data_IF_973218594271
#
_entry.id   IF_973218594271
#
_cell.length_a   1.000
_cell.length_b   1.000
_cell.length_c   1.000
_cell.angle_alpha   90.00
_cell.angle_beta   90.00
_cell.angle_gamma   90.00
#
_symmetry.space_group_name_H-M   'P 1'
#
loop_
_entity.id
_entity.type
_entity.pdbx_description
1 polymer ?
#
# COMPACT_ATOMS: atom_id res chain seq x y z
N UNK A 1 13.92 9.98 19.67
CA UNK A 1 14.43 9.98 21.20
C UNK A 1 12.69 10.56 21.87
N UNK A 2 12.28 9.56 23.29
CA UNK A 2 11.17 9.67 24.13
C UNK A 2 11.72 10.87 25.38
N UNK A 3 13.00 10.88 25.86
CA UNK A 3 13.15 11.62 26.37
C UNK A 3 12.77 13.13 26.68
N UNK A 4 11.56 13.65 27.68
CA UNK A 4 10.64 14.81 27.60
C UNK A 4 11.89 16.37 27.28
N UNK A 5 13.04 16.19 27.86
CA UNK A 5 13.78 17.49 27.77
C UNK A 5 14.70 17.36 26.81
N UNK A 6 15.08 16.24 25.89
CA UNK A 6 15.59 16.33 24.46
C UNK A 6 14.29 16.59 23.30
N UNK A 7 12.96 16.04 23.42
CA UNK A 7 11.63 16.17 22.42
C UNK A 7 11.65 17.61 22.62
N UNK A 8 11.70 18.60 23.46
CA UNK A 8 11.33 19.95 24.02
C UNK A 8 12.51 20.70 22.89
N UNK A 9 13.64 20.03 22.68
CA UNK A 9 14.60 20.91 21.88
C UNK A 9 14.22 20.40 20.55
N UNK A 10 12.94 19.88 19.86
CA UNK A 10 13.05 19.80 18.59
C UNK A 10 12.24 21.02 17.66
N UNK A 11 12.73 21.88 16.92
CA UNK A 11 12.37 22.82 16.36
C UNK A 11 11.98 22.33 14.90
N UNK A 12 11.94 21.41 14.77
CA UNK A 12 11.26 21.04 13.01
C UNK A 12 9.59 21.08 12.63
N UNK A 13 9.41 22.13 12.16
CA UNK A 13 8.41 22.44 11.45
C UNK A 13 7.51 21.58 10.53
N UNK A 14 6.58 21.20 10.35
CA UNK A 14 6.27 20.93 8.83
C UNK A 14 6.49 21.22 7.62
N UNK A 15 6.60 22.03 7.95
CA UNK A 15 7.10 23.31 6.68
C UNK A 15 8.26 22.92 6.19
N UNK A 16 9.33 22.89 7.56
CA UNK A 16 10.57 22.81 6.76
C UNK A 16 10.61 21.28 5.90
N UNK A 17 9.48 20.25 6.01
CA UNK A 17 9.58 19.44 5.28
C UNK A 17 8.91 18.92 3.95
N UNK A 18 7.92 20.32 3.93
CA UNK A 18 7.18 20.71 2.44
C UNK A 18 8.01 21.69 1.86
N UNK A 19 8.42 22.77 3.07
CA UNK A 19 9.97 23.29 1.54
C UNK A 19 11.03 22.48 1.09
N UNK A 20 11.69 21.49 1.78
CA UNK A 20 12.71 20.89 1.37
C UNK A 20 12.19 19.68 -0.05
N UNK A 21 10.88 19.14 0.21
CA UNK A 21 10.05 18.37 -1.15
C UNK A 21 10.14 19.97 -2.67
N UNK A 22 9.47 20.43 -2.34
CA UNK A 22 9.37 21.75 -3.03
C UNK A 22 10.82 21.85 -3.45
N UNK A 23 11.87 21.99 -3.11
CA UNK A 23 13.37 22.13 -3.66
C UNK A 23 13.79 21.07 -4.47
N UNK A 24 13.24 19.93 -3.83
CA UNK A 24 14.19 18.92 -4.97
C UNK A 24 12.90 18.74 -6.06
N UNK A 25 11.91 18.81 -5.78
CA UNK A 25 10.85 18.86 -6.68
C UNK A 25 11.02 19.60 -8.33
N UNK A 26 11.36 20.94 -7.56
CA UNK A 26 12.13 21.88 -8.54
C UNK A 26 13.12 21.60 -9.17
N UNK A 27 14.75 21.24 -8.76
CA UNK A 27 15.65 21.02 -9.23
C UNK A 27 15.22 19.73 -10.06
N UNK A 28 14.11 18.68 -9.58
CA UNK A 28 13.81 17.55 -10.99
C UNK A 28 13.50 18.26 -11.73
N UNK A 29 12.51 19.36 -12.06
CA UNK A 29 12.14 19.81 -13.03
C UNK A 29 12.89 20.46 -13.48
N UNK A 30 13.94 21.19 -13.21
CA UNK A 30 14.93 22.04 -13.67
C UNK A 30 15.80 20.82 -14.61
N UNK A 31 16.52 19.61 -13.94
CA UNK A 31 17.08 18.66 -14.69
C UNK A 31 15.92 18.14 -16.03
N UNK A 32 14.62 17.79 -15.58
CA UNK A 32 13.96 17.30 -16.64
C UNK A 32 13.38 18.29 -18.15
N UNK A 33 13.49 19.69 -17.63
CA UNK A 33 13.86 20.57 -18.59
C UNK A 33 14.82 20.55 -19.42
N UNK A 34 16.24 20.16 -19.14
CA UNK A 34 17.46 19.92 -19.55
C UNK A 34 17.55 18.83 -20.49
N UNK A 35 16.74 17.83 -20.38
CA UNK A 35 16.94 16.66 -20.53
C UNK A 35 15.59 16.96 -21.96
N UNK A 36 14.71 17.81 -21.74
CA UNK A 36 13.74 18.10 -22.50
C UNK A 36 12.86 17.45 -22.28
N UNK A 37 12.35 16.71 -21.38
CA UNK A 37 11.30 16.10 -20.69
C UNK A 37 10.16 16.88 -19.87
N UNK A 38 8.72 16.59 -20.69
CA UNK A 38 7.67 17.45 -19.84
C UNK A 38 6.98 16.66 -18.37
N UNK A 39 7.12 15.50 -18.59
CA UNK A 39 6.67 14.56 -17.22
C UNK A 39 7.45 13.61 -17.12
N UNK A 40 7.34 13.26 -15.51
CA UNK A 40 8.51 12.81 -14.61
C UNK A 40 8.01 11.18 -15.40
N UNK A 41 6.86 10.75 -15.72
CA UNK A 41 6.54 9.47 -16.12
C UNK A 41 6.90 9.14 -17.38
N UNK A 42 7.80 10.23 -18.13
CA UNK A 42 8.60 10.25 -19.30
C UNK A 42 10.31 9.73 -19.00
N UNK A 43 10.30 9.52 -17.74
CA UNK A 43 11.78 9.55 -17.57
C UNK A 43 11.42 7.99 -16.95
N UNK A 44 10.99 7.81 -16.42
CA UNK A 44 10.92 6.14 -15.86
C UNK A 44 11.44 5.16 -16.95
N UNK A 45 12.29 4.64 -16.65
CA UNK A 45 13.00 3.24 -16.87
C UNK A 45 13.70 3.75 -18.22
N UNK A 46 14.21 4.85 -18.12
CA UNK A 46 15.20 5.66 -19.51
C UNK A 46 16.56 5.62 -18.78
N UNK A 47 17.21 4.45 -18.97
CA UNK A 47 18.52 4.16 -18.55
C UNK A 47 19.56 5.25 -19.70
N UNK A 48 19.08 5.11 -20.51
CA UNK A 48 20.00 5.53 -21.67
C UNK A 48 20.01 7.34 -21.72
N UNK A 49 19.48 8.17 -21.26
CA UNK A 49 19.51 9.13 -20.79
C UNK A 49 20.59 9.80 -19.64
N UNK A 50 21.27 8.51 -19.31
CA UNK A 50 22.75 8.95 -18.23
C UNK A 50 23.74 8.49 -18.98
N UNK A 51 24.91 9.43 -18.63
CA UNK A 51 25.89 9.67 -19.12
C UNK A 51 26.93 9.08 -17.62
N UNK A 52 27.56 7.70 -18.55
CA UNK A 52 28.47 7.35 -17.36
C UNK A 52 29.71 7.68 -17.59
N UNK A 53 30.14 8.43 -18.77
CA UNK A 53 32.29 8.66 -19.09
C UNK A 53 33.01 8.99 -17.57
N UNK A 54 32.49 9.98 -17.57
CA UNK A 54 32.59 10.69 -15.93
C UNK A 54 32.95 9.89 -14.96
N UNK A 55 31.85 9.14 -14.51
CA UNK A 55 31.97 7.93 -13.78
C UNK A 55 32.81 6.93 -14.06
N UNK A 56 33.39 6.29 -15.14
CA UNK A 56 34.25 5.35 -15.50
C UNK A 56 35.73 5.48 -15.63
N UNK A 57 35.57 7.32 -15.79
CA UNK A 57 37.05 7.52 -15.88
C UNK A 57 37.94 7.66 -14.97
N UNK A 58 37.21 7.65 -14.00
CA UNK A 58 37.44 7.94 -11.86
C UNK A 58 38.13 6.67 -12.05
N UNK A 59 39.53 7.12 -11.20
CA UNK A 59 40.49 6.56 -10.48
C UNK A 59 39.89 5.32 -9.92
N UNK A 60 39.06 5.28 -8.72
CA UNK A 60 38.46 4.69 -7.58
C UNK A 60 37.55 4.05 -8.58
N UNK A 61 37.36 4.23 -9.31
CA UNK A 61 35.98 3.33 -10.24
C UNK A 61 36.72 2.13 -11.00
N UNK A 62 37.68 2.28 -10.91
CA UNK A 62 38.51 1.11 -12.28
C UNK A 62 38.38 -0.43 -11.73
N UNK A 63 37.51 -1.26 -12.41
CA UNK A 63 37.15 -2.58 -12.61
C UNK A 63 35.77 -2.41 -12.27
N UNK A 64 34.74 -1.45 -12.37
CA UNK A 64 33.69 -1.57 -11.64
C UNK A 64 32.70 -1.83 -13.38
N UNK A 65 31.63 -2.40 -13.05
CA UNK A 65 30.83 -3.09 -14.14
C UNK A 65 29.36 -2.58 -14.03
N UNK A 66 28.96 -1.72 -14.34
CA UNK A 66 27.63 -1.21 -14.53
C UNK A 66 26.49 -1.54 -15.47
N UNK A 67 26.97 -2.49 -16.69
CA UNK A 67 26.39 -3.25 -17.49
C UNK A 67 25.21 -3.47 -17.09
N UNK A 68 25.32 -4.15 -16.13
CA UNK A 68 23.79 -5.03 -15.10
C UNK A 68 22.76 -4.10 -14.73
N UNK A 69 23.51 -2.97 -13.90
CA UNK A 69 22.06 -2.08 -13.38
C UNK A 69 21.80 -1.07 -14.62
N UNK A 70 22.57 -0.51 -16.22
CA UNK A 70 21.67 -0.04 -16.70
C UNK A 70 20.75 -0.79 -17.94
N UNK A 71 20.87 -1.84 -17.66
CA UNK A 71 20.27 -2.92 -18.81
C UNK A 71 18.99 -2.41 -19.04
N UNK A 72 18.69 -2.59 -20.59
CA UNK A 72 17.35 -2.23 -20.96
C UNK A 72 16.78 -3.55 -21.87
N UNK A 73 16.02 -4.12 -21.68
CA UNK A 73 15.50 -5.13 -22.05
C UNK A 73 14.88 -4.90 -23.53
N UNK A 74 15.27 -5.49 -24.51
CA UNK A 74 14.77 -4.74 -25.97
C UNK A 74 13.46 -5.62 -26.17
N UNK A 75 12.21 -4.96 -25.65
CA UNK A 75 11.00 -4.99 -25.74
C UNK A 75 10.06 -4.21 -26.58
N UNK A 76 9.31 -4.81 -26.96
CA UNK A 76 8.06 -3.99 -28.22
C UNK A 76 7.78 -1.93 -27.54
N UNK A 77 7.55 -1.78 -28.28
CA UNK A 77 6.74 -0.36 -27.78
C UNK A 77 5.64 -0.36 -26.93
N UNK A 78 4.80 -1.36 -27.49
CA UNK A 78 3.79 -1.69 -26.68
C UNK A 78 3.95 -2.43 -25.22
N UNK A 79 5.04 -2.82 -24.84
CA UNK A 79 5.29 -3.09 -23.83
C UNK A 79 5.38 -2.05 -22.68
N UNK A 80 4.54 -2.06 -21.60
CA UNK A 80 4.51 -0.34 -21.10
C UNK A 80 6.02 -0.70 -19.91
N UNK A 81 6.61 -0.04 -20.31
CA UNK A 81 7.93 0.71 -19.42
C UNK A 81 8.01 1.20 -17.67
N UNK A 82 6.81 1.62 -17.89
CA UNK A 82 6.15 2.35 -16.13
C UNK A 82 5.03 1.76 -15.65
N UNK A 83 5.00 1.35 -13.91
CA UNK A 83 3.45 0.88 -13.78
C UNK A 83 2.05 1.93 -14.43
N UNK A 84 1.33 1.14 -15.08
CA UNK A 84 -0.01 1.43 -15.61
C UNK A 84 -0.90 0.22 -15.30
N UNK A 85 -0.49 -0.35 -14.29
CA UNK A 85 -1.90 -1.55 -13.84
C UNK A 85 -2.18 -1.31 -12.99
N UNK A 86 -3.06 -1.57 -12.53
CA UNK A 86 -3.79 -1.85 -11.01
C UNK A 86 -3.86 -2.69 -9.82
N UNK A 87 -3.44 -3.13 -8.89
CA UNK A 87 -3.67 -4.80 -8.41
C UNK A 87 -5.26 -4.90 -7.81
N UNK A 88 -5.23 -6.14 -8.93
CA UNK A 88 -6.32 -7.18 -8.56
C UNK A 88 -6.18 -7.76 -7.44
N UNK A 89 -6.86 -7.70 -5.68
CA UNK A 89 -6.87 -8.66 -4.83
C UNK A 89 -8.29 -9.47 -5.13
N UNK A 90 -8.88 -9.30 -5.85
CA UNK A 90 -9.74 -10.87 -6.31
C UNK A 90 -11.21 -10.77 -5.06
N UNK A 91 -10.86 -9.09 -4.10
CA UNK A 91 -12.04 -8.82 -2.81
C UNK A 91 -13.25 -8.98 -3.26
N UNK A 92 -13.84 -8.69 -4.25
CA UNK A 92 -15.12 -8.89 -4.44
C UNK A 92 -15.81 -10.10 -4.65
N UNK A 93 -14.88 -11.19 -4.43
CA UNK A 93 -15.43 -12.41 -4.43
C UNK A 93 -15.22 -12.88 -2.86
N UNK A 94 -14.98 -12.28 -1.44
CA UNK A 94 -14.82 -11.98 -0.79
C UNK A 94 -16.18 -12.67 0.25
N UNK A 95 -15.88 -13.75 1.02
CA UNK A 95 -17.09 -14.21 1.73
C UNK A 95 -17.71 -13.35 2.89
N UNK A 96 -16.84 -12.06 3.11
CA UNK A 96 -16.88 -10.86 4.07
C UNK A 96 -18.08 -10.35 3.87
N UNK A 97 -18.46 -9.74 2.08
CA UNK A 97 -19.33 -9.05 2.28
C UNK A 97 -20.38 -9.53 2.09
N UNK A 98 -20.86 -11.14 2.07
CA UNK A 98 -22.05 -11.80 2.83
C UNK A 98 -22.03 -11.44 4.58
N UNK A 99 -21.28 -11.54 5.03
CA UNK A 99 -21.09 -11.22 6.48
C UNK A 99 -21.61 -9.91 6.47
N UNK A 100 -21.01 -8.84 5.94
CA UNK A 100 -21.33 -7.29 6.19
C UNK A 100 -22.75 -7.34 6.12
N UNK A 101 -23.49 -7.87 4.53
CA UNK A 101 -24.70 -7.82 4.89
C UNK A 101 -25.55 -8.34 5.31
N UNK A 102 -25.09 -9.31 6.16
CA UNK A 102 -25.74 -10.22 7.06
C UNK A 102 -26.15 -9.44 8.65
N UNK A 103 -25.24 -9.22 8.80
CA UNK A 103 -24.50 -8.26 10.14
C UNK A 103 -24.76 -6.71 9.96
N UNK A 104 -25.93 -6.34 8.77
CA UNK A 104 -26.05 -5.28 8.58
C UNK A 104 -26.98 -4.42 9.90
N UNK A 105 -27.54 -5.30 10.51
CA UNK A 105 -28.50 -4.75 11.77
C UNK A 105 -27.97 -4.70 12.56
N UNK A 106 -26.84 -5.12 13.09
CA UNK A 106 -26.01 -5.61 14.40
C UNK A 106 -24.63 -3.87 13.65
N UNK A 107 -23.65 -3.91 12.41
CA UNK A 107 -23.62 -2.79 12.37
C UNK A 107 -24.48 -1.48 12.09
N UNK A 108 -25.70 -1.41 11.97
CA UNK A 108 -26.18 0.01 11.97
C UNK A 108 -26.93 0.35 13.32
N UNK A 109 -27.21 -0.37 14.38
CA UNK A 109 -27.95 -0.25 15.18
C UNK A 109 -27.54 -1.39 16.40
N UNK A 110 -26.57 -2.06 16.53
CA UNK A 110 -26.32 -2.31 17.48
C UNK A 110 -27.33 -3.68 17.76
N UNK A 111 -28.35 -4.25 16.76
CA UNK A 111 -29.11 -5.87 17.19
C UNK A 111 -28.03 -6.78 17.34
N UNK A 112 -28.56 -8.10 18.17
CA UNK A 112 -28.04 -8.88 17.94
C UNK A 112 -28.60 -9.49 16.66
N UNK A 113 -27.50 -10.36 15.98
CA UNK A 113 -27.80 -11.27 15.17
C UNK A 113 -26.81 -12.67 15.15
N UNK A 114 -27.84 -13.45 14.51
CA UNK A 114 -26.55 -14.66 14.90
C UNK A 114 -27.53 -15.59 13.49
N UNK A 115 -26.39 -15.81 12.45
CA UNK A 115 -26.68 -16.99 11.65
C UNK A 115 -25.57 -18.12 11.35
N UNK A 116 -25.96 -19.04 10.46
CA UNK A 116 -25.19 -19.85 10.07
C UNK A 116 -24.27 -19.95 8.49
N UNK A 117 -23.55 -19.78 8.26
CA UNK A 117 -23.21 -19.42 6.64
C UNK A 117 -22.19 -20.91 6.20
N UNK A 118 -21.93 -21.07 5.21
CA UNK A 118 -20.76 -22.33 4.84
C UNK A 118 -19.29 -21.51 4.76
N UNK A 119 -18.40 -22.47 4.93
CA UNK A 119 -17.30 -21.73 4.47
C UNK A 119 -16.15 -23.11 3.78
N UNK A 120 -15.28 -22.56 2.96
CA UNK A 120 -14.67 -23.19 2.26
C UNK A 120 -13.05 -23.39 2.52
N UNK A 121 -12.37 -23.91 2.55
CA UNK A 121 -11.09 -23.65 2.28
C UNK A 121 -10.26 -22.51 1.10
N UNK A 122 -11.00 -22.21 0.30
CA UNK A 122 -10.96 -20.80 -0.31
C UNK A 122 -11.20 -19.66 0.08
N UNK A 123 -11.63 -19.76 1.34
CA UNK A 123 -12.66 -19.05 2.11
C UNK A 123 -11.42 -18.37 2.95
N UNK A 124 -10.36 -17.15 2.40
CA UNK A 124 -9.82 -16.83 3.56
C UNK A 124 -10.07 -15.64 4.14
N UNK A 125 -9.64 -15.13 4.90
CA UNK A 125 -9.06 -13.84 6.21
C UNK A 125 -11.04 -13.74 6.22
N UNK A 126 -11.89 -14.88 6.44
CA UNK A 126 -12.69 -14.50 6.78
C UNK A 126 -13.18 -13.84 8.10
N UNK A 127 -14.43 -12.87 8.18
CA UNK A 127 -14.49 -11.98 9.39
C UNK A 127 -13.44 -10.99 9.24
N UNK A 128 -12.72 -10.57 8.76
CA UNK A 128 -11.58 -9.53 8.61
C UNK A 128 -12.34 -8.16 8.33
N UNK A 129 -12.96 -8.19 6.97
CA UNK A 129 -13.48 -7.12 6.17
C UNK A 129 -14.37 -6.85 7.53
N UNK A 130 -15.15 -7.62 7.62
CA UNK A 130 -16.17 -7.53 8.48
C UNK A 130 -16.02 -6.51 9.99
N UNK A 131 -14.69 -7.08 10.32
CA UNK A 131 -13.65 -6.14 11.53
C UNK A 131 -13.91 -5.18 10.99
N UNK A 132 -13.59 -5.07 10.09
CA UNK A 132 -12.76 -3.58 9.68
C UNK A 132 -14.12 -2.83 9.78
N UNK A 133 -14.96 -3.43 9.18
CA UNK A 133 -16.14 -2.29 9.08
C UNK A 133 -16.76 -2.37 10.30
N UNK A 134 -16.88 -2.71 11.08
CA UNK A 134 -16.83 -2.21 12.67
C UNK A 134 -16.10 -1.48 13.54
N UNK A 135 -14.86 -1.49 13.02
CA UNK A 135 -13.67 -0.73 14.06
C UNK A 135 -13.71 0.34 13.23
N UNK A 136 -13.72 0.16 11.90
CA UNK A 136 -14.42 2.21 11.12
C UNK A 136 -15.45 2.63 11.52
N UNK A 137 -16.41 2.19 12.38
CA UNK A 137 -17.37 2.60 12.55
C UNK A 137 -17.30 3.25 14.55
N UNK A 138 -17.06 2.02 15.04
CA UNK A 138 -16.92 2.12 16.45
C UNK A 138 -15.67 2.18 17.10
N UNK A 139 -14.47 2.25 16.56
CA UNK A 139 -13.39 2.63 16.69
C UNK A 139 -12.88 0.86 17.56
N UNK A 140 -11.90 1.15 18.70
CA UNK A 140 -11.25 -0.34 19.27
C UNK A 140 -12.54 -0.57 20.10
N UNK A 141 -13.32 0.06 20.50
CA UNK A 141 -14.42 -0.71 21.75
C UNK A 141 -15.60 -1.23 21.03
N UNK A 142 -15.65 -1.52 19.32
CA UNK A 142 -16.37 -2.06 18.96
C UNK A 142 -17.97 -2.41 19.31
N UNK A 143 -18.94 -3.28 19.30
CA UNK A 143 -19.80 -3.33 19.71
C UNK A 143 -19.43 -4.33 21.05
N UNK A 144 -20.81 -4.11 21.36
CA UNK A 144 -20.95 -5.59 22.87
C UNK A 144 -20.63 -6.76 22.48
N UNK A 145 -20.65 -7.40 23.90
CA UNK A 145 -20.23 -8.80 23.69
C UNK A 145 -21.39 -9.74 22.64
N UNK A 146 -21.38 -10.43 21.78
CA UNK A 146 -22.42 -11.59 21.39
C UNK A 146 -23.07 -10.53 20.29
N UNK A 147 -23.34 -9.22 19.94
CA UNK A 147 -23.92 -8.73 19.16
C UNK A 147 -23.79 -9.11 17.34
N UNK A 148 -22.44 -9.90 17.12
CA UNK A 148 -22.71 -10.55 15.82
C UNK A 148 -22.61 -11.97 16.27
N UNK A 149 -23.09 -13.14 15.90
CA UNK A 149 -22.52 -14.80 16.25
C UNK A 149 -22.86 -14.95 15.00
N UNK A 150 -22.04 -16.09 14.59
CA UNK A 150 -21.89 -16.69 13.66
C UNK A 150 -21.32 -18.03 13.48
N UNK A 151 -22.36 -18.72 12.61
CA UNK A 151 -21.70 -20.24 12.97
C UNK A 151 -21.29 -20.61 11.69
N UNK A 152 -19.85 -20.80 11.25
CA UNK A 152 -19.53 -21.63 10.17
C UNK A 152 -19.25 -22.98 9.82
N UNK A 153 -20.14 -23.35 8.74
CA UNK A 153 -19.78 -24.64 8.53
C UNK A 153 -19.08 -25.19 7.30
N UNK A 154 -18.13 -25.77 7.70
CA UNK A 154 -17.19 -26.57 6.72
C UNK A 154 -15.94 -26.33 6.95
N UNK A 155 -14.58 -25.90 6.32
CA UNK A 155 -13.36 -25.74 6.65
C UNK A 155 -13.16 -24.20 6.24
N UNK A 156 -12.84 -23.48 7.13
CA UNK A 156 -12.02 -21.91 7.00
C UNK A 156 -10.64 -22.24 6.44
N UNK A 157 -10.12 -21.46 4.77
CA UNK A 157 -9.09 -21.09 4.69
C UNK A 157 -8.16 -20.31 5.81
N UNK A 158 -7.19 -19.88 5.15
CA UNK A 158 -5.91 -19.20 5.97
C UNK A 158 -6.68 -18.12 6.12
N UNK A 159 -5.80 -17.45 7.65
CA UNK A 159 -6.04 -16.40 8.54
C UNK A 159 -7.61 -16.49 8.74
N UNK A 160 -8.27 -17.45 9.38
CA UNK A 160 -9.40 -16.86 9.63
C UNK A 160 -9.64 -16.37 11.15
N UNK A 161 -10.69 -15.44 11.00
CA UNK A 161 -10.93 -14.56 12.51
C UNK A 161 -9.69 -13.54 12.87
N UNK A 162 -9.05 -13.27 11.59
CA UNK A 162 -7.61 -12.14 11.73
C UNK A 162 -8.39 -11.17 11.58
N UNK A 163 -8.07 -10.29 12.89
CA UNK A 163 -7.87 -8.96 13.50
C UNK A 163 -9.52 -8.61 13.56
N UNK A 164 -10.04 -9.38 14.17
CA UNK A 164 -11.74 -9.80 15.15
C UNK A 164 -11.37 -8.54 16.21
N UNK A 165 -12.71 -7.50 15.22
CA UNK A 165 -12.92 -6.24 16.55
C UNK A 165 -13.55 -7.18 17.75
N UNK A 166 -13.88 -6.05 18.59
CA UNK A 166 -14.99 -6.67 19.90
C UNK A 166 -16.05 -6.28 19.48
#
# INVERSE_FOLDING_TARGET
>A
TQDPVLRAKFQGQPEHVVNFFFFVAEEAREIMAQLGIRKFDDLIGHAELLDMKKGVEHWKAKGLDFSRVFYQPQVSAEVARKHVDVQDHGLEKALDHVLIEKAKAAIEKGEHVSFIQPVRNVNRTVGAMLSGTIAKKYGHDGLADDTIHIQLKGTAGQSFGAFLAK
#
